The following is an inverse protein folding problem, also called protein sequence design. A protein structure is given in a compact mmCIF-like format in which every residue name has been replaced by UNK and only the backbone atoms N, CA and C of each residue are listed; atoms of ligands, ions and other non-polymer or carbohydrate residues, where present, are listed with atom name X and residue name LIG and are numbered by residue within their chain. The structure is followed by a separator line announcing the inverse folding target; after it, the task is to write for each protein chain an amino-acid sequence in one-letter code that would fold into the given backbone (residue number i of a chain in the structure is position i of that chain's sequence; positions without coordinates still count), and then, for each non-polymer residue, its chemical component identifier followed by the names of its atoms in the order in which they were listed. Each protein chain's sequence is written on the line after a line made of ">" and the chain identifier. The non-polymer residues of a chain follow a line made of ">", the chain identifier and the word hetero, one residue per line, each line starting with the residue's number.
data_IF_551190168862
#
_entry.id   IF_551190168862
#
_cell.length_a   1.000
_cell.length_b   1.000
_cell.length_c   1.000
_cell.angle_alpha   90.00
_cell.angle_beta   90.00
_cell.angle_gamma   90.00
#
_symmetry.space_group_name_H-M   'P 1'
#
loop_
_entity.id
_entity.type
_entity.pdbx_description
1 polymer ?
#
# COMPACT_ATOMS: atom_id res chain seq x y z
N UNK A 1 -2.57 6.31 30.04
CA UNK A 1 -1.65 5.07 29.68
C UNK A 1 -0.85 5.46 28.20
N UNK A 2 0.19 5.06 28.39
CA UNK A 2 1.09 5.81 27.13
C UNK A 2 0.83 4.38 25.91
N UNK A 3 -0.10 4.24 24.76
CA UNK A 3 -0.12 3.31 23.95
C UNK A 3 1.40 2.60 23.65
N UNK A 4 1.59 1.33 23.65
CA UNK A 4 2.98 0.87 23.35
C UNK A 4 2.24 1.22 21.91
N UNK A 5 3.44 1.89 21.03
CA UNK A 5 3.47 1.79 19.75
C UNK A 5 3.69 0.20 19.47
N UNK A 6 2.51 -0.42 18.31
CA UNK A 6 2.43 -1.58 17.52
C UNK A 6 2.92 -1.19 15.90
N UNK A 7 4.07 -2.32 15.96
CA UNK A 7 4.69 -2.16 14.29
C UNK A 7 3.13 -3.22 13.79
N UNK A 8 3.27 -2.44 12.57
CA UNK A 8 2.04 -3.09 11.38
C UNK A 8 2.99 -3.36 10.56
N UNK A 9 2.68 -4.44 9.79
CA UNK A 9 2.71 -4.82 8.46
C UNK A 9 1.70 -4.23 7.06
N UNK A 10 2.53 -3.42 6.25
CA UNK A 10 1.56 -2.76 5.59
C UNK A 10 1.93 -3.24 4.50
N UNK A 11 1.12 -3.08 3.51
CA UNK A 11 1.17 -3.09 1.82
C UNK A 11 1.25 -1.66 1.34
N UNK A 12 2.30 -1.19 0.41
CA UNK A 12 2.48 0.15 0.06
C UNK A 12 2.74 -0.06 -1.26
N UNK A 13 1.05 0.65 -1.99
CA UNK A 13 1.00 0.73 -3.36
C UNK A 13 2.40 1.18 -4.27
N UNK A 14 2.12 0.92 -5.56
CA UNK A 14 3.34 1.93 -6.34
C UNK A 14 3.33 3.34 -6.45
N UNK A 15 1.57 3.42 -6.61
CA UNK A 15 1.43 5.09 -6.42
C UNK A 15 1.70 6.39 -5.77
N UNK A 16 2.30 5.54 -4.31
CA UNK A 16 2.72 5.93 -3.24
C UNK A 16 4.14 6.10 -3.76
N UNK A 17 4.91 5.11 -3.98
CA UNK A 17 6.25 4.75 -4.06
C UNK A 17 6.72 6.13 -5.06
N UNK A 18 6.17 5.95 -6.53
CA UNK A 18 5.81 7.20 -7.77
C UNK A 18 5.27 8.78 -7.24
N UNK A 19 5.02 8.53 -6.21
CA UNK A 19 4.15 10.09 -5.74
C UNK A 19 5.23 10.38 -5.21
N UNK A 20 6.21 9.72 -3.88
CA UNK A 20 6.82 10.15 -3.32
C UNK A 20 8.51 10.72 -3.93
N UNK A 21 8.49 11.88 -4.80
CA UNK A 21 9.43 12.58 -5.71
C UNK A 21 10.16 13.28 -4.49
N UNK A 22 11.27 14.13 -5.03
CA UNK A 22 11.65 15.38 -4.53
C UNK A 22 10.73 16.80 -4.96
N UNK A 23 10.09 16.86 -5.11
CA UNK A 23 9.08 18.21 -5.84
C UNK A 23 8.44 18.55 -4.71
N UNK A 24 8.53 20.22 -4.53
CA UNK A 24 7.55 20.68 -3.15
C UNK A 24 6.41 21.11 -4.39
N UNK A 25 4.98 19.35 -4.37
CA UNK A 25 4.29 19.15 -4.44
C UNK A 25 3.61 18.61 -3.36
N UNK A 26 2.02 19.36 -2.99
CA UNK A 26 1.49 18.45 -2.07
C UNK A 26 1.85 17.05 -1.78
N UNK A 27 1.16 16.29 -2.97
CA UNK A 27 1.45 14.95 -3.14
C UNK A 27 2.26 14.02 -2.72
N UNK A 28 3.84 15.09 -3.07
CA UNK A 28 5.00 14.41 -3.07
C UNK A 28 5.54 14.76 -1.28
N UNK A 29 5.31 15.86 -0.87
CA UNK A 29 5.41 15.99 0.20
C UNK A 29 4.72 14.75 1.37
N UNK A 30 3.60 14.73 0.69
CA UNK A 30 2.71 13.95 1.71
C UNK A 30 2.73 12.41 1.59
N UNK A 31 3.52 11.68 0.32
CA UNK A 31 3.97 10.66 0.05
C UNK A 31 5.14 10.64 1.09
N UNK A 32 6.15 11.42 0.61
CA UNK A 32 7.64 11.54 1.61
C UNK A 32 7.40 11.15 3.31
N UNK A 33 6.53 12.09 3.30
CA UNK A 33 6.43 12.00 5.15
C UNK A 33 5.67 10.51 5.42
N UNK A 34 4.72 10.41 4.47
CA UNK A 34 4.30 8.94 5.12
C UNK A 34 5.33 8.08 4.97
N UNK A 35 5.97 7.92 4.07
CA UNK A 35 6.79 6.49 4.07
C UNK A 35 8.21 7.05 4.81
N UNK A 36 9.03 8.05 5.35
CA UNK A 36 9.26 8.69 6.71
C UNK A 36 8.90 7.75 8.01
N UNK A 37 7.56 8.15 7.88
CA UNK A 37 6.87 8.05 9.23
C UNK A 37 7.13 6.58 9.34
N UNK A 38 6.49 5.55 8.68
CA UNK A 38 6.53 3.98 8.33
C UNK A 38 7.75 3.99 8.75
N UNK A 39 9.24 4.30 8.75
CA UNK A 39 10.26 3.79 8.56
C UNK A 39 10.60 4.49 10.19
N UNK A 40 10.31 5.72 10.50
CA UNK A 40 10.86 6.03 11.67
C UNK A 40 9.58 4.98 13.01
N UNK A 41 8.58 4.82 12.80
CA UNK A 41 7.66 4.54 13.94
C UNK A 41 7.98 3.04 13.90
N UNK A 42 8.71 2.40 12.90
CA UNK A 42 9.27 1.00 12.74
C UNK A 42 8.20 -0.06 11.82
N UNK A 43 7.74 0.66 11.73
CA UNK A 43 6.31 -0.34 11.03
C UNK A 43 7.36 -1.31 9.58
N UNK A 44 7.05 -2.39 9.14
CA UNK A 44 7.47 -3.23 8.44
C UNK A 44 6.21 -2.93 6.75
N UNK A 45 7.20 -3.19 5.73
CA UNK A 45 5.99 -3.25 4.83
C UNK A 45 6.37 -4.54 3.58
N UNK A 46 5.20 -4.79 3.79
CA UNK A 46 5.27 -6.55 2.60
C UNK A 46 5.88 -6.55 1.32
N UNK A 47 6.80 -7.26 0.80
CA UNK A 47 7.04 -7.28 -0.67
C UNK A 47 6.68 -9.32 -0.79
N UNK A 48 6.09 -8.97 -2.09
CA UNK A 48 5.88 -9.67 -2.81
C UNK A 48 6.63 -9.22 -4.37
N UNK A 49 6.65 -10.43 -5.38
CA UNK A 49 7.64 -10.13 -6.15
C UNK A 49 6.82 -9.51 -7.35
N UNK A 50 5.43 -9.15 -7.25
CA UNK A 50 4.61 -8.44 -8.43
C UNK A 50 4.77 -7.08 -7.58
N UNK A 51 4.89 -6.80 -6.08
CA UNK A 51 5.22 -4.93 -5.69
C UNK A 51 6.35 -4.96 -5.81
N UNK A 52 7.40 -5.88 -5.68
CA UNK A 52 8.88 -5.53 -5.97
C UNK A 52 9.06 -4.92 -7.60
N UNK A 53 8.66 -5.81 -8.60
CA UNK A 53 8.85 -5.19 -9.95
C UNK A 53 7.96 -4.06 -10.50
N UNK A 54 6.75 -3.57 -9.56
CA UNK A 54 6.04 -2.53 -9.64
C UNK A 54 6.62 -1.16 -9.64
N UNK A 55 7.35 -1.73 -8.14
CA UNK A 55 8.52 -0.51 -7.75
C UNK A 55 9.36 -0.50 -8.30
N UNK A 56 10.19 -1.39 -8.48
CA UNK A 56 11.61 -1.17 -9.59
C UNK A 56 11.26 -0.23 -10.87
N UNK A 57 10.01 -0.67 -11.39
CA UNK A 57 9.68 0.25 -12.54
C UNK A 57 8.95 1.95 -12.23
N UNK A 58 8.58 1.72 -11.32
CA UNK A 58 7.68 3.39 -10.70
C UNK A 58 7.72 3.81 -9.91
N UNK A 59 9.28 3.68 -8.70
CA UNK A 59 9.54 3.93 -7.61
C UNK A 59 10.27 5.59 -8.11
N UNK A 60 10.44 6.41 -7.53
CA UNK A 60 10.81 7.98 -7.30
C UNK A 60 12.33 7.88 -6.62
N UNK A 61 13.51 8.54 -7.21
CA UNK A 61 14.78 8.24 -6.44
C UNK A 61 14.92 8.44 -4.89
N UNK A 62 13.61 9.43 -4.33
CA UNK A 62 13.53 8.94 -3.11
C UNK A 62 12.63 7.87 -2.44
N UNK A 63 12.36 7.46 -2.82
CA UNK A 63 11.49 6.24 -2.26
C UNK A 63 12.82 5.14 -2.80
N UNK A 64 13.18 5.18 -3.99
CA UNK A 64 14.24 3.80 -3.76
C UNK A 64 15.27 3.74 -2.84
N UNK A 65 15.80 4.83 -2.55
CA UNK A 65 16.60 5.07 -1.08
C UNK A 65 15.79 4.88 0.38
N UNK A 66 14.40 5.04 0.30
CA UNK A 66 13.54 4.27 1.62
C UNK A 66 13.61 2.93 1.31
N UNK A 67 13.54 2.73 0.31
CA UNK A 67 13.17 0.96 0.04
C UNK A 67 14.83 0.44 0.43
N UNK A 68 16.10 0.67 0.36
CA UNK A 68 17.49 0.74 0.65
C UNK A 68 17.11 0.30 2.17
N UNK A 69 16.61 1.59 2.90
CA UNK A 69 16.84 2.01 4.43
C UNK A 69 15.92 0.98 5.31
N UNK A 70 14.92 0.16 4.43
CA UNK A 70 13.86 -0.56 5.23
C UNK A 70 14.81 -1.99 4.46
N UNK A 71 14.98 -2.05 3.66
CA UNK A 71 15.99 -3.96 3.35
C UNK A 71 16.98 -3.56 4.24
N UNK A 72 17.58 -2.66 4.65
CA UNK A 72 18.79 -2.87 5.36
C UNK A 72 18.51 -3.52 7.11
N UNK A 73 17.10 -2.80 7.18
CA UNK A 73 16.77 -2.62 8.66
C UNK A 73 15.63 -3.70 8.63
N UNK A 74 15.76 -5.03 7.94
CA UNK A 74 15.03 -5.85 8.00
C UNK A 74 13.57 -5.62 8.11
N UNK A 75 13.08 -4.28 7.29
CA UNK A 75 11.66 -4.11 7.53
C UNK A 75 10.79 -4.42 6.90
N UNK A 76 11.33 -5.70 5.78
CA UNK A 76 10.81 -5.97 4.50
C UNK A 76 10.32 -7.42 4.22
N UNK A 77 9.28 -8.11 5.09
CA UNK A 77 9.60 -9.38 4.73
C UNK A 77 8.46 -9.74 3.58
N UNK A 78 9.50 -10.22 3.22
CA UNK A 78 9.30 -11.32 1.72
C UNK A 78 8.09 -12.79 1.47
N UNK A 79 6.82 -12.39 1.01
CA UNK A 79 5.91 -13.33 0.71
C UNK A 79 4.86 -13.02 -0.62
N UNK A 80 4.42 -13.97 -1.03
CA UNK A 80 3.94 -14.11 -2.44
C UNK A 80 2.83 -14.69 -2.06
N UNK A 81 1.42 -13.99 -1.25
CA UNK A 81 -0.04 -14.54 -1.37
C UNK A 81 -0.57 -14.71 -2.50
N UNK A 82 -1.73 -15.76 -2.48
CA UNK A 82 -2.56 -15.68 -3.41
C UNK A 82 -4.09 -15.98 -3.08
N UNK A 83 -4.44 -15.36 -2.06
CA UNK A 83 -5.68 -15.65 -0.92
C UNK A 83 -6.77 -14.48 -1.02
N UNK A 84 -6.64 -13.93 -1.70
CA UNK A 84 -7.86 -12.27 -1.70
C UNK A 84 -9.23 -13.09 -2.05
N UNK A 85 -10.29 -13.04 -1.32
CA UNK A 85 -11.52 -13.73 -2.06
C UNK A 85 -12.10 -13.20 -2.97
N UNK A 86 -11.57 -13.34 -4.58
CA UNK A 86 -12.34 -12.08 -5.77
C UNK A 86 -12.55 -13.20 -6.22
N UNK A 87 -13.37 -13.31 -7.17
CA UNK A 87 -13.72 -13.92 -8.28
C UNK A 87 -13.76 -12.74 -9.54
N UNK A 88 -12.81 -12.84 -10.61
CA UNK A 88 -13.00 -12.11 -11.62
C UNK A 88 -14.10 -12.60 -12.98
N UNK A 89 -14.55 -14.01 -12.58
CA UNK A 89 -15.49 -14.43 -13.78
C UNK A 89 -16.40 -13.71 -13.81
N UNK A 90 -17.32 -12.83 -14.69
CA UNK A 90 -18.62 -11.89 -14.38
C UNK A 90 -18.34 -10.54 -14.00
N UNK A 91 -17.73 -10.03 -14.26
CA UNK A 91 -16.94 -8.86 -13.91
C UNK A 91 -17.10 -8.14 -15.04
N UNK A 92 -17.59 -6.21 -15.41
CA UNK A 92 -17.49 -5.89 -16.43
C UNK A 92 -15.55 -5.79 -16.64
N UNK A 93 -15.37 -5.59 -18.17
CA UNK A 93 -14.20 -5.93 -18.78
C UNK A 93 -13.17 -4.98 -18.05
N UNK A 94 -13.95 -3.62 -17.74
CA UNK A 94 -12.27 -2.29 -17.58
C UNK A 94 -12.45 -2.97 -15.56
N UNK A 95 -13.41 -3.15 -15.27
CA UNK A 95 -13.28 -3.30 -13.64
C UNK A 95 -12.47 -4.48 -13.48
N UNK A 96 -12.79 -5.41 -14.19
CA UNK A 96 -11.95 -7.19 -14.13
C UNK A 96 -10.26 -6.32 -14.23
N UNK A 97 -10.45 -5.60 -15.21
CA UNK A 97 -8.77 -5.45 -15.96
C UNK A 97 -7.78 -4.73 -14.74
N UNK A 98 -8.73 -3.87 -13.98
CA UNK A 98 -8.26 -2.70 -12.84
C UNK A 98 -7.83 -3.63 -11.65
N UNK A 99 -8.85 -4.93 -11.08
CA UNK A 99 -8.67 -5.74 -10.45
C UNK A 99 -7.40 -6.12 -10.53
N UNK A 100 -7.81 -7.24 -11.53
CA UNK A 100 -6.63 -7.68 -12.08
C UNK A 100 -5.12 -7.44 -11.58
N UNK A 101 -5.30 -6.42 -11.96
CA UNK A 101 -3.42 -5.65 -12.45
C UNK A 101 -3.41 -5.25 -11.06
N UNK A 102 -4.07 -5.07 -9.53
CA UNK A 102 -3.68 -4.66 -8.57
C UNK A 102 -4.41 -5.65 -7.08
N UNK A 103 -4.63 -6.72 -8.03
CA UNK A 103 -4.92 -8.17 -7.81
C UNK A 103 -3.63 -8.44 -6.36
N UNK A 104 -2.89 -8.15 -6.58
CA UNK A 104 -1.51 -8.63 -5.88
C UNK A 104 -1.25 -7.71 -4.49
N UNK A 105 -1.80 -6.18 -4.66
CA UNK A 105 -2.06 -5.46 -3.25
C UNK A 105 -3.03 -6.24 -2.41
N UNK A 106 -3.90 -6.48 -2.96
CA UNK A 106 -5.45 -7.52 -2.06
C UNK A 106 -4.87 -8.70 -1.56
N UNK A 107 -4.34 -9.76 -2.72
CA UNK A 107 -3.81 -11.35 -1.87
C UNK A 107 -2.47 -10.54 -0.57
N UNK A 108 -1.94 -9.48 -0.82
CA UNK A 108 -0.75 -9.47 -0.27
C UNK A 108 -1.56 -8.68 1.13
N UNK A 109 -2.75 -7.93 1.21
CA UNK A 109 -2.85 -7.00 2.31
C UNK A 109 -4.28 -8.38 3.55
N UNK A 110 -4.41 -9.16 2.47
CA UNK A 110 -5.38 -10.38 3.29
C UNK A 110 -4.77 -11.05 4.01
N UNK A 111 -3.10 -11.52 3.30
CA UNK A 111 -2.19 -12.58 4.34
C UNK A 111 -1.62 -12.21 5.19
N UNK A 112 -1.80 -10.45 5.69
CA UNK A 112 -1.30 -10.04 6.46
C UNK A 112 -2.54 -9.08 7.58
N UNK A 113 -2.01 -7.48 7.38
CA UNK A 113 -2.65 -6.85 8.78
C UNK A 113 -3.95 -6.31 8.15
N UNK A 114 -3.62 -6.43 6.97
CA UNK A 114 -4.96 -6.19 5.93
C UNK A 114 -5.21 -4.23 5.97
N UNK A 115 -3.88 -4.06 6.12
CA UNK A 115 -3.80 -2.64 5.66
C UNK A 115 -2.97 -2.02 3.96
N UNK A 116 -3.55 -1.20 3.58
CA UNK A 116 -3.21 -0.70 1.97
C UNK A 116 -3.18 0.04 2.48
N UNK A 117 -1.43 1.11 1.81
CA UNK A 117 -1.43 2.78 1.92
C UNK A 117 -1.26 3.16 0.49
N UNK A 118 -2.40 3.53 -0.48
CA UNK A 118 -2.43 4.05 -2.14
C UNK A 118 -2.91 5.85 -2.20
N UNK A 119 -2.73 5.83 -3.25
CA UNK A 119 -2.56 7.48 -3.54
C UNK A 119 -3.98 7.62 -4.50
N UNK A 120 -4.42 6.47 -5.31
CA UNK A 120 -5.43 5.89 -6.06
C UNK A 120 -6.60 5.40 -5.37
N UNK A 121 -7.73 5.80 -5.97
CA UNK A 121 -9.37 5.22 -5.70
C UNK A 121 -9.62 4.38 -6.81
N UNK A 122 -8.86 3.95 -7.72
CA UNK A 122 -9.65 3.01 -8.74
C UNK A 122 -9.90 1.70 -8.41
N UNK A 123 -9.12 0.70 -7.86
CA UNK A 123 -9.20 -0.23 -7.16
C UNK A 123 -10.55 -0.06 -5.88
N UNK A 124 -10.82 1.09 -5.22
CA UNK A 124 -11.96 1.19 -4.16
C UNK A 124 -12.78 0.99 -4.93
N UNK A 125 -12.93 1.75 -5.77
CA UNK A 125 -14.26 1.98 -6.83
C UNK A 125 -14.38 0.62 -7.81
N UNK A 126 -13.84 0.56 -8.05
CA UNK A 126 -13.61 -0.92 -9.15
C UNK A 126 -14.32 -2.11 -7.66
N UNK A 127 -13.84 -2.22 -6.83
CA UNK A 127 -13.95 -3.51 -5.80
C UNK A 127 -15.78 -2.91 -5.26
N UNK A 128 -16.09 -1.27 -5.11
CA UNK A 128 -17.91 -1.43 -5.15
C UNK A 128 -18.58 -1.64 -5.77
N UNK A 129 -17.90 -1.42 -7.38
CA UNK A 129 -18.94 -1.42 -8.03
C UNK A 129 -19.07 -2.45 -9.30
N UNK A 130 -18.31 -3.69 -8.67
CA UNK A 130 -18.48 -5.11 -8.33
C UNK A 130 -19.05 -6.00 -7.34
N UNK A 131 -19.25 -5.01 -6.19
CA UNK A 131 -20.26 -5.44 -5.04
C UNK A 131 -19.48 -6.21 -3.92
N UNK A 132 -18.03 -6.31 -4.34
CA UNK A 132 -17.09 -6.65 -2.73
C UNK A 132 -16.80 -5.84 -2.16
N UNK A 133 -17.81 -5.28 -1.67
CA UNK A 133 -17.80 -3.98 -0.56
C UNK A 133 -17.61 -4.82 0.90
N UNK A 134 -17.22 -6.14 0.75
CA UNK A 134 -16.93 -6.93 2.26
C UNK A 134 -15.36 -6.93 2.26
N UNK A 135 -14.59 -6.65 0.96
CA UNK A 135 -13.45 -6.66 1.47
C UNK A 135 -12.85 -5.09 0.91
N UNK A 136 -13.67 -4.36 0.47
CA UNK A 136 -13.53 -2.85 1.05
C UNK A 136 -13.27 -2.86 2.79
N UNK A 137 -14.47 -2.91 3.11
CA UNK A 137 -14.98 -3.08 4.55
C UNK A 137 -13.67 -3.81 5.22
N UNK A 138 -13.23 -4.67 5.32
CA UNK A 138 -12.24 -5.64 5.34
C UNK A 138 -10.53 -5.33 5.77
N UNK A 139 -10.41 -4.46 4.76
CA UNK A 139 -8.97 -3.65 4.47
C UNK A 139 -9.18 -2.45 4.83
N UNK A 140 -7.81 -1.42 6.11
CA UNK A 140 -7.68 -0.28 5.98
C UNK A 140 -7.13 0.19 4.82
N UNK A 141 -7.68 1.09 4.47
CA UNK A 141 -7.22 1.99 3.09
C UNK A 141 -6.56 3.49 3.82
N UNK A 142 -5.47 3.53 3.42
CA UNK A 142 -4.85 5.13 3.83
C UNK A 142 -4.24 5.44 2.57
N UNK A 143 -4.94 6.93 2.64
CA UNK A 143 -4.26 8.02 1.43
C UNK A 143 -3.41 8.75 2.25
N UNK A 144 -1.91 8.66 2.17
CA UNK A 144 -0.91 9.89 2.50
C UNK A 144 -1.95 11.26 2.35
N UNK A 145 -2.11 11.64 1.76
CA UNK A 145 -2.68 12.98 1.08
C UNK A 145 -4.20 14.10 1.78
N UNK A 146 -5.18 12.23 2.42
CA UNK A 146 -5.92 13.04 2.74
C UNK A 146 -5.69 12.68 4.45
N UNK A 147 -5.13 11.37 4.99
CA UNK A 147 -5.61 11.21 6.45
C UNK A 147 -4.73 11.26 7.00
N UNK A 148 -3.77 11.99 6.37
CA UNK A 148 -2.22 12.76 6.89
C UNK A 148 -1.41 11.51 6.91
N UNK A 149 -0.34 12.11 8.17
CA UNK A 149 0.93 11.45 8.66
C UNK A 149 0.59 10.57 10.03
N UNK A 150 -0.55 10.84 10.57
CA UNK A 150 -0.57 10.66 12.02
C UNK A 150 -1.60 9.37 12.23
N UNK A 151 -2.17 9.15 11.14
CA UNK A 151 -3.68 7.90 10.49
C UNK A 151 -2.23 6.88 11.15
N UNK A 152 -0.70 7.06 10.62
CA UNK A 152 0.61 5.82 11.12
C UNK A 152 0.37 5.40 12.71
N UNK A 153 0.66 6.46 13.32
CA UNK A 153 0.81 6.42 14.69
C UNK A 153 -0.74 6.00 15.44
N UNK A 154 -1.81 5.94 14.54
CA UNK A 154 -3.12 5.59 15.10
C UNK A 154 -3.47 3.88 15.15
N UNK A 155 -2.24 3.19 14.07
CA UNK A 155 -1.68 1.63 13.73
C UNK A 155 -2.19 0.69 14.80
#
# INVERSE_FOLDING_TARGET
>A
MKRTKVSRLLVVDASVMRAAGTTEHPVSSACRKALSAILTICHRVLISDPIENEWDRHSSKFSRKWKVAMMTRRKMPKDNPSIAPIRLKGLPSDDRAIIKKDRHLLDAAYAHDRIIMTTDDKLQKALERTGNVKMLREIRWLNPCEDGVDCLYQL
#
